data_IF_609372460952
#
_entry.id   IF_609372460952
#
_cell.length_a   1.000
_cell.length_b   1.000
_cell.length_c   1.000
_cell.angle_alpha   90.00
_cell.angle_beta   90.00
_cell.angle_gamma   90.00
#
_symmetry.space_group_name_H-M   'P 1'
#
loop_
_entity.id
_entity.type
_entity.pdbx_description
1 polymer ?
#
# COMPACT_ATOMS: atom_id res chain seq x y z
N UNK A 1 -3.19 -33.25 -33.90
CA UNK A 1 -1.60 -32.80 -34.07
C UNK A 1 -2.14 -31.10 -33.48
N UNK A 2 -2.70 -30.98 -31.88
CA UNK A 2 -1.74 -30.07 -31.22
C UNK A 2 -1.56 -28.82 -31.41
N UNK A 3 -2.47 -27.48 -31.06
CA UNK A 3 -2.67 -27.28 -29.85
C UNK A 3 -1.54 -26.37 -29.26
N UNK A 4 -1.81 -25.20 -29.10
CA UNK A 4 -1.41 -23.61 -28.33
C UNK A 4 -2.41 -22.65 -27.99
N UNK A 5 -3.12 -22.69 -26.92
CA UNK A 5 -3.08 -22.12 -25.42
C UNK A 5 -3.34 -20.74 -25.62
N UNK A 6 -4.37 -20.42 -25.54
CA UNK A 6 -4.94 -19.06 -24.83
C UNK A 6 -4.12 -18.44 -23.65
N UNK A 7 -3.51 -17.73 -23.30
CA UNK A 7 -3.19 -17.04 -22.03
C UNK A 7 -3.78 -16.02 -21.45
N UNK A 8 -4.84 -16.02 -21.23
CA UNK A 8 -5.45 -14.92 -20.28
C UNK A 8 -4.97 -14.68 -18.71
N UNK A 9 -3.94 -13.85 -18.46
CA UNK A 9 -3.59 -13.35 -16.92
C UNK A 9 -4.02 -12.12 -16.23
N UNK A 10 -5.48 -11.99 -15.73
CA UNK A 10 -5.49 -12.38 -14.20
C UNK A 10 -4.80 -11.87 -13.44
N UNK A 11 -5.11 -10.19 -13.04
CA UNK A 11 -4.94 -9.69 -11.74
C UNK A 11 -6.01 -8.70 -11.34
N UNK A 12 -6.56 -8.84 -10.08
CA UNK A 12 -7.54 -8.12 -9.34
C UNK A 12 -6.74 -7.43 -8.31
N UNK A 13 -6.79 -6.01 -8.55
CA UNK A 13 -6.34 -4.55 -7.59
C UNK A 13 -4.91 -4.44 -6.96
N UNK A 14 -4.00 -6.11 -6.88
CA UNK A 14 -2.68 -5.84 -6.57
C UNK A 14 -1.80 -6.50 -7.68
N UNK A 15 -2.08 -6.69 -8.80
CA UNK A 15 -1.51 -5.77 -10.21
C UNK A 15 -2.19 -4.70 -10.54
N UNK A 16 -0.69 -3.35 -10.36
CA UNK A 16 -0.80 -2.74 -11.35
C UNK A 16 0.06 -3.20 -12.57
N UNK A 17 -0.39 -2.47 -14.27
CA UNK A 17 0.10 -3.03 -15.48
C UNK A 17 -0.89 -4.30 -15.93
N UNK A 18 -1.91 -4.20 -16.74
CA UNK A 18 -1.32 -3.44 -18.19
C UNK A 18 -2.55 -2.68 -18.45
N UNK A 19 -2.05 -1.63 -19.31
CA UNK A 19 -1.85 -1.53 -20.57
C UNK A 19 -0.79 -0.56 -21.16
N UNK A 20 0.34 -0.52 -22.15
CA UNK A 20 0.83 0.86 -22.56
C UNK A 20 2.36 0.44 -22.06
N UNK A 21 3.46 -0.08 -22.08
CA UNK A 21 4.76 0.37 -21.60
C UNK A 21 5.24 1.89 -21.51
N UNK A 22 5.50 2.53 -20.11
CA UNK A 22 6.15 3.46 -19.65
C UNK A 22 6.83 3.36 -18.79
N UNK A 23 7.68 3.11 -19.66
CA UNK A 23 9.04 3.66 -18.45
C UNK A 23 9.89 3.87 -17.31
N UNK A 24 10.13 2.75 -16.95
CA UNK A 24 10.92 2.71 -15.08
C UNK A 24 12.23 2.91 -15.69
N UNK A 25 12.30 3.60 -17.03
CA UNK A 25 13.97 3.94 -17.22
C UNK A 25 14.62 4.94 -17.42
N UNK A 26 15.23 5.72 -16.65
CA UNK A 26 16.29 6.53 -17.11
C UNK A 26 15.89 7.88 -16.26
N UNK A 27 15.46 8.06 -15.11
CA UNK A 27 15.36 9.59 -14.34
C UNK A 27 16.86 9.46 -13.23
N UNK A 28 17.45 8.65 -13.01
CA UNK A 28 18.77 8.52 -12.44
C UNK A 28 19.52 9.50 -13.38
N UNK A 29 19.78 9.47 -14.50
CA UNK A 29 20.45 9.76 -15.58
C UNK A 29 19.58 11.24 -15.92
N UNK A 30 18.33 12.11 -15.74
CA UNK A 30 18.00 12.82 -16.06
C UNK A 30 17.99 14.09 -14.60
N UNK A 31 18.13 13.18 -13.31
CA UNK A 31 18.40 13.85 -12.29
C UNK A 31 19.52 15.10 -12.28
N UNK A 32 20.45 14.64 -13.64
CA UNK A 32 22.10 14.89 -13.56
C UNK A 32 22.08 16.53 -14.41
N UNK A 33 20.19 17.05 -15.00
CA UNK A 33 20.52 18.07 -15.56
C UNK A 33 19.06 18.94 -15.88
N UNK A 34 18.41 19.02 -14.61
CA UNK A 34 17.37 19.69 -14.50
C UNK A 34 18.21 21.30 -13.34
N UNK A 35 17.78 22.33 -13.56
CA UNK A 35 17.92 23.25 -12.43
C UNK A 35 16.87 22.91 -11.17
N UNK A 36 18.18 22.82 -10.21
CA UNK A 36 17.07 22.59 -8.92
C UNK A 36 16.44 23.86 -8.76
N UNK A 37 15.13 23.19 -9.17
CA UNK A 37 13.78 24.36 -7.95
C UNK A 37 13.54 23.53 -7.09
N UNK A 38 13.79 24.06 -5.83
CA UNK A 38 13.63 23.80 -4.43
C UNK A 38 12.49 23.21 -4.39
N UNK A 39 12.26 21.60 -3.63
CA UNK A 39 11.20 20.69 -3.45
C UNK A 39 9.98 21.67 -2.73
N UNK A 40 8.92 21.87 -2.95
CA UNK A 40 7.22 22.37 -2.73
C UNK A 40 7.54 20.99 -1.13
N UNK A 41 7.47 21.47 0.07
CA UNK A 41 7.53 20.71 1.32
C UNK A 41 6.07 19.30 0.60
N UNK A 42 6.42 18.55 0.98
CA UNK A 42 5.55 17.65 1.19
C UNK A 42 4.47 17.97 2.42
N UNK A 43 3.48 17.98 2.08
CA UNK A 43 2.41 18.36 3.57
C UNK A 43 2.03 17.32 4.30
N UNK A 44 2.88 17.80 5.17
CA UNK A 44 3.38 16.64 6.26
C UNK A 44 1.62 16.19 6.57
N UNK A 45 0.96 14.52 6.45
CA UNK A 45 -0.63 14.78 7.33
C UNK A 45 -0.31 15.03 8.45
N UNK A 46 -1.78 15.73 9.06
CA UNK A 46 -1.89 16.34 10.35
C UNK A 46 -1.41 15.61 11.89
N UNK A 47 -1.16 15.83 12.68
CA UNK A 47 -0.51 14.76 13.72
C UNK A 47 -1.72 14.51 14.20
N UNK A 48 -2.04 13.00 14.88
CA UNK A 48 -3.02 12.19 14.85
C UNK A 48 -3.83 12.62 16.07
N UNK A 49 -4.81 13.32 15.92
CA UNK A 49 -6.21 13.94 16.95
C UNK A 49 -6.49 12.56 17.70
N UNK A 50 -5.94 12.29 19.12
CA UNK A 50 -6.52 10.87 19.55
C UNK A 50 -7.80 11.25 19.58
N UNK A 51 -8.24 11.17 19.61
CA UNK A 51 -10.43 10.98 20.25
C UNK A 51 -9.99 9.46 21.10
N UNK A 52 -10.75 9.85 21.84
CA UNK A 52 -10.17 8.49 22.71
C UNK A 52 -11.26 7.61 22.79
N UNK A 53 -12.10 7.43 21.73
CA UNK A 53 -13.26 6.39 21.78
C UNK A 53 -12.60 5.65 20.35
N UNK A 54 -13.55 4.38 20.71
CA UNK A 54 -13.48 3.38 19.76
C UNK A 54 -13.95 4.13 18.27
N UNK A 55 -12.90 3.60 17.06
CA UNK A 55 -13.46 4.23 15.35
C UNK A 55 -14.61 3.90 14.99
N UNK A 56 -14.43 5.15 14.14
CA UNK A 56 -15.91 4.36 13.45
C UNK A 56 -15.59 3.44 12.78
N UNK A 57 -16.60 2.61 12.94
CA UNK A 57 -16.30 1.10 11.71
C UNK A 57 -16.68 1.40 10.66
N UNK A 58 -15.49 -0.12 9.71
CA UNK A 58 -15.93 0.69 8.09
C UNK A 58 -16.84 -0.34 7.64
N UNK A 59 -18.06 -0.04 7.43
CA UNK A 59 -19.19 -1.11 6.89
C UNK A 59 -20.04 -0.14 5.96
N UNK A 60 -20.04 -1.04 4.45
CA UNK A 60 -20.51 -0.30 3.49
C UNK A 60 -19.97 -0.51 2.48
N UNK A 61 -20.27 0.24 1.41
CA UNK A 61 -19.38 0.35 0.05
C UNK A 61 -18.42 1.70 0.07
N UNK A 62 -17.10 1.23 -0.52
CA UNK A 62 -16.56 2.56 -0.23
C UNK A 62 -15.51 2.70 -1.47
N UNK A 63 -14.98 3.85 -2.10
CA UNK A 63 -14.51 4.62 -3.09
C UNK A 63 -12.55 4.39 -2.23
N UNK A 64 -12.16 3.78 -2.79
CA UNK A 64 -10.33 3.68 -2.49
C UNK A 64 -10.10 4.92 -3.65
N UNK A 65 -9.57 6.07 -3.53
CA UNK A 65 -8.76 6.47 -5.02
C UNK A 65 -7.42 6.55 -4.58
N UNK A 66 -6.54 6.02 -5.29
CA UNK A 66 -4.69 5.90 -4.95
C UNK A 66 -4.13 6.99 -5.98
N UNK A 67 -3.41 8.01 -5.30
CA UNK A 67 -3.10 9.08 -6.49
C UNK A 67 -2.08 9.08 -6.95
N UNK A 68 -1.47 7.94 -8.04
CA UNK A 68 -0.65 8.27 -8.45
C UNK A 68 0.08 8.74 -9.21
N UNK A 69 -0.61 10.14 -9.50
CA UNK A 69 0.39 11.29 -10.30
C UNK A 69 1.02 11.69 -8.99
N UNK A 70 0.59 11.69 -7.71
CA UNK A 70 2.30 11.88 -6.62
C UNK A 70 3.02 10.82 -6.07
N UNK A 71 2.65 9.86 -6.48
CA UNK A 71 3.67 8.46 -6.06
C UNK A 71 5.02 9.34 -6.04
N UNK A 72 5.75 8.99 -5.06
CA UNK A 72 7.42 9.01 -4.61
C UNK A 72 7.92 7.01 -5.12
N UNK A 73 9.24 6.90 -5.08
CA UNK A 73 10.08 6.37 -4.99
C UNK A 73 11.15 6.25 -4.43
N UNK A 74 11.76 6.03 -2.67
CA UNK A 74 12.25 6.12 -2.30
C UNK A 74 12.53 7.60 -1.87
N UNK A 75 11.27 8.23 -1.99
CA UNK A 75 10.73 9.23 -1.19
C UNK A 75 11.26 10.87 -2.83
N UNK A 76 11.60 10.13 -3.60
CA UNK A 76 11.90 10.99 -4.54
C UNK A 76 10.65 11.27 -5.02
N UNK A 77 10.12 12.22 -6.04
CA UNK A 77 8.66 11.85 -6.39
C UNK A 77 8.87 11.51 -7.79
N UNK A 78 7.99 10.43 -8.04
CA UNK A 78 8.19 9.92 -9.50
C UNK A 78 6.53 9.47 -9.97
N UNK A 79 5.89 10.45 -10.14
CA UNK A 79 4.23 10.55 -11.02
C UNK A 79 3.95 9.49 -11.55
N UNK A 80 3.06 9.07 -11.55
CA UNK A 80 2.66 7.95 -12.44
C UNK A 80 1.48 7.61 -12.94
N UNK A 81 0.75 8.91 -13.75
CA UNK A 81 -0.40 8.96 -13.94
C UNK A 81 -0.64 7.51 -15.11
N UNK A 82 -2.70 7.56 -14.82
CA UNK A 82 -3.02 8.19 -13.98
C UNK A 82 -3.77 7.86 -12.45
N UNK A 83 -4.56 8.53 -11.73
CA UNK A 83 -5.21 7.98 -10.40
C UNK A 83 -5.97 6.69 -10.95
N UNK A 84 -5.83 5.77 -9.52
CA UNK A 84 -6.37 4.64 -9.77
C UNK A 84 -7.65 5.06 -8.73
N UNK A 85 -9.02 4.74 -9.64
CA UNK A 85 -9.84 4.35 -8.11
C UNK A 85 -10.32 3.14 -8.53
N UNK A 86 -11.18 2.26 -7.18
CA UNK A 86 -11.84 1.35 -6.49
C UNK A 86 -12.54 0.83 -5.84
N UNK A 87 -13.40 0.48 -6.00
CA UNK A 87 -14.95 -0.17 -5.25
C UNK A 87 -14.48 -1.40 -4.15
N UNK A 88 -15.00 -1.04 -3.07
CA UNK A 88 -14.57 -1.96 -2.13
C UNK A 88 -16.24 -2.19 -0.92
N UNK A 89 -16.24 -3.18 -0.85
CA UNK A 89 -17.21 -3.25 0.57
C UNK A 89 -16.62 -4.26 1.47
N UNK A 90 -16.96 -3.01 2.45
CA UNK A 90 -16.33 -3.49 3.89
C UNK A 90 -16.70 -4.11 5.14
N UNK A 91 -16.74 -4.66 5.75
CA UNK A 91 -17.57 -5.06 7.08
C UNK A 91 -16.39 -5.35 8.62
N UNK A 92 -16.90 -4.89 9.43
CA UNK A 92 -16.06 -4.24 10.54
C UNK A 92 -16.52 -5.17 11.43
N UNK A 93 -16.00 -5.37 12.55
CA UNK A 93 -16.12 -5.94 14.06
C UNK A 93 -15.15 -5.61 14.90
N UNK A 94 -15.60 -5.10 15.98
CA UNK A 94 -15.15 -4.35 16.92
C UNK A 94 -15.71 -4.22 18.67
N UNK A 95 -14.82 -4.60 19.25
CA UNK A 95 -14.91 -4.70 20.44
C UNK A 95 -14.34 -3.74 21.20
N UNK A 96 -14.52 -3.11 22.51
CA UNK A 96 -13.85 -1.76 23.73
C UNK A 96 -12.74 -1.56 23.37
N UNK A 97 -11.82 -2.69 22.92
CA UNK A 97 -10.41 -2.38 22.92
C UNK A 97 -9.43 -2.99 21.78
N UNK A 98 -10.34 -3.34 20.41
CA UNK A 98 -10.00 -3.70 19.28
C UNK A 98 -10.77 -3.57 18.27
N UNK A 99 -10.56 -3.13 16.99
CA UNK A 99 -11.67 -3.14 15.85
C UNK A 99 -10.91 -3.55 14.72
N UNK A 100 -11.51 -4.18 13.99
CA UNK A 100 -10.69 -4.99 12.49
C UNK A 100 -12.09 -4.95 11.13
N UNK A 101 -11.71 -4.43 10.08
CA UNK A 101 -12.12 -4.75 9.16
C UNK A 101 -11.83 -5.90 8.06
N UNK A 102 -13.09 -6.52 6.94
CA UNK A 102 -11.97 -7.13 5.92
C UNK A 102 -13.12 -6.21 4.98
N UNK A 103 -12.40 -6.44 3.92
CA UNK A 103 -12.71 -5.73 2.72
C UNK A 103 -12.44 -6.36 1.33
N UNK A 104 -13.64 -6.59 0.22
CA UNK A 104 -13.67 -7.10 -0.92
C UNK A 104 -13.83 -6.53 -2.52
N UNK A 105 -12.76 -6.85 -2.66
CA UNK A 105 -13.43 -5.83 -4.26
C UNK A 105 -14.49 -5.90 -4.94
N UNK A 106 -15.14 -4.78 -5.34
CA UNK A 106 -16.28 -4.38 -6.53
C UNK A 106 -16.01 -4.39 -7.53
N UNK A 107 -16.56 -5.15 -8.38
CA UNK A 107 -16.81 -4.49 -10.14
C UNK A 107 -16.70 -3.19 -10.27
N UNK A 108 -15.82 -2.87 -11.28
CA UNK A 108 -15.52 -1.50 -11.49
C UNK A 108 -16.57 -0.67 -12.31
N UNK A 109 -17.28 -1.52 -12.70
CA UNK A 109 -18.37 -0.68 -13.54
C UNK A 109 -19.85 -1.11 -12.66
N UNK A 110 -19.95 -2.69 -12.44
CA UNK A 110 -21.32 -2.53 -11.35
C UNK A 110 -20.72 -2.93 -10.00
N UNK A 111 -20.59 -1.56 -8.86
CA UNK A 111 -20.34 -1.96 -7.67
C UNK A 111 -21.18 -2.84 -6.91
N UNK A 112 -22.59 -3.23 -7.37
CA UNK A 112 -23.23 -4.13 -6.67
C UNK A 112 -22.81 -5.66 -6.76
N UNK A 113 -21.91 -5.96 -7.65
CA UNK A 113 -20.41 -7.20 -7.95
C UNK A 113 -19.85 -7.38 -7.07
N UNK A 114 -19.09 -8.29 -6.72
CA UNK A 114 -17.86 -8.70 -6.07
C UNK A 114 -17.66 -8.88 -7.57
N UNK A 115 -15.77 -8.06 -8.15
CA UNK A 115 -15.44 -8.56 -8.91
C UNK A 115 -14.73 -9.92 -9.32
N UNK A 116 -14.83 -10.21 -10.50
CA UNK A 116 -14.71 -11.47 -10.78
C UNK A 116 -13.30 -11.93 -10.84
N UNK A 117 -12.16 -10.95 -10.43
CA UNK A 117 -10.66 -11.55 -10.84
C UNK A 117 -10.16 -10.68 -9.27
N UNK A 118 -11.88 -10.31 -8.56
CA UNK A 118 -10.92 -10.10 -6.71
C UNK A 118 -10.14 -10.94 -6.17
N UNK A 119 -8.80 -10.80 -5.67
CA UNK A 119 -8.24 -10.87 -4.89
C UNK A 119 -8.70 -11.78 -3.70
N UNK A 120 -8.30 -12.54 -2.77
CA UNK A 120 -8.66 -12.46 -1.51
C UNK A 120 -9.27 -11.33 -0.47
N UNK A 121 -9.65 -11.66 0.54
CA UNK A 121 -9.99 -10.39 0.96
C UNK A 121 -9.02 -9.72 1.89
N UNK A 122 -9.17 -8.53 1.79
CA UNK A 122 -8.16 -7.73 2.47
C UNK A 122 -8.20 -7.06 3.86
N UNK A 123 -7.68 -7.65 4.92
CA UNK A 123 -8.11 -7.21 6.50
C UNK A 123 -7.39 -5.69 7.36
N UNK A 124 -7.81 -5.47 7.69
CA UNK A 124 -7.46 -3.98 8.16
C UNK A 124 -7.63 -4.23 10.07
N UNK A 125 -6.46 -3.60 10.88
CA UNK A 125 -6.78 -3.72 11.99
C UNK A 125 -6.74 -1.72 12.19
N UNK A 126 -7.54 -1.74 13.18
CA UNK A 126 -7.07 -0.05 14.00
C UNK A 126 -6.46 -0.28 15.20
N UNK A 127 -5.01 0.59 14.34
CA UNK A 127 -4.86 0.31 16.19
C UNK A 127 -3.72 2.44 15.78
N UNK A 128 -3.37 2.80 17.17
CA UNK A 128 -2.98 4.06 17.55
C UNK A 128 -3.86 5.22 15.97
N UNK A 129 -4.73 5.29 16.34
CA UNK A 129 -5.53 6.48 15.62
C UNK A 129 -5.76 5.85 14.10
N UNK A 130 -5.20 4.69 13.91
CA UNK A 130 -5.21 4.38 12.32
C UNK A 130 -5.63 3.26 11.67
N UNK A 131 -6.31 2.99 11.10
CA UNK A 131 -6.28 1.83 9.82
C UNK A 131 -4.90 1.15 8.88
N UNK A 132 -5.06 0.17 9.06
CA UNK A 132 -3.71 0.04 8.79
C UNK A 132 -4.07 -1.64 8.20
N UNK A 133 -4.30 -2.32 7.04
CA UNK A 133 -3.96 -3.68 6.42
C UNK A 133 -2.82 -4.14 6.87
N UNK A 134 -3.25 -5.37 6.52
CA UNK A 134 -2.05 -6.47 6.54
C UNK A 134 -1.54 -6.63 5.52
N UNK A 135 0.06 -7.13 5.15
CA UNK A 135 0.53 -6.78 4.19
C UNK A 135 0.03 -8.12 3.13
N UNK A 136 -0.02 -7.56 2.14
CA UNK A 136 -0.31 -8.49 0.92
C UNK A 136 1.17 -8.20 0.05
N UNK A 137 1.18 -9.74 -0.16
CA UNK A 137 2.62 -10.17 -1.13
C UNK A 137 1.88 -10.12 -2.34
N UNK A 138 2.30 -9.48 -3.47
CA UNK A 138 1.43 -9.53 -4.28
C UNK A 138 2.52 -9.36 -5.61
N UNK A 139 2.39 -9.50 -7.35
CA UNK A 139 3.56 -9.06 -8.38
C UNK A 139 3.11 -7.96 -8.79
N UNK A 140 4.41 -7.03 -9.01
CA UNK A 140 4.45 -5.74 -9.84
C UNK A 140 4.99 -5.52 -10.66
N UNK A 141 4.41 -4.95 -11.53
CA UNK A 141 4.98 -4.36 -12.97
C UNK A 141 6.48 -3.75 -12.57
N UNK A 142 7.21 -4.30 -13.58
CA UNK A 142 8.67 -3.11 -13.60
C UNK A 142 9.44 -3.18 -15.13
N UNK A 143 10.29 -2.31 -14.97
CA UNK A 143 11.13 -2.35 -16.32
C UNK A 143 12.41 -2.24 -16.16
N UNK A 144 13.17 -3.41 -16.31
CA UNK A 144 14.72 -3.78 -15.50
C UNK A 144 15.59 -2.71 -16.26
N UNK A 145 16.82 -2.40 -16.08
CA UNK A 145 17.60 -1.64 -17.05
C UNK A 145 18.08 -1.59 -18.68
N UNK A 146 17.00 -3.11 -18.84
CA UNK A 146 17.68 -3.35 -20.51
C UNK A 146 16.21 -2.61 -21.28
N UNK A 147 15.02 -2.02 -20.40
CA UNK A 147 14.12 -1.28 -21.48
C UNK A 147 13.23 -2.58 -21.68
N UNK A 148 13.18 -3.99 -20.91
CA UNK A 148 12.14 -4.81 -20.95
C UNK A 148 11.16 -5.19 -19.46
N UNK A 149 10.18 -5.28 -19.97
CA UNK A 149 9.49 -4.94 -19.01
C UNK A 149 9.36 -6.99 -18.48
N UNK A 150 9.51 -6.25 -16.80
CA UNK A 150 9.49 -7.96 -16.19
C UNK A 150 8.26 -7.50 -14.82
N UNK A 151 8.04 -8.14 -14.27
CA UNK A 151 7.61 -8.24 -12.50
C UNK A 151 8.13 -9.29 -11.87
N UNK A 152 8.29 -7.91 -10.23
CA UNK A 152 8.77 -8.59 -9.41
C UNK A 152 7.74 -8.76 -8.53
N UNK A 153 8.05 -9.09 -6.96
CA UNK A 153 7.61 -9.11 -5.71
C UNK A 153 7.60 -8.01 -5.05
N UNK A 154 6.31 -7.88 -4.30
CA UNK A 154 6.05 -6.62 -3.05
C UNK A 154 5.47 -7.12 -2.19
N UNK A 155 5.69 -6.38 -1.26
CA UNK A 155 4.87 -6.48 -0.10
C UNK A 155 3.52 -5.27 0.03
N UNK A 156 2.89 -4.90 0.29
CA UNK A 156 1.95 -3.87 -0.16
C UNK A 156 1.16 -3.55 1.68
N UNK A 157 1.31 -2.61 1.70
CA UNK A 157 0.27 -1.95 3.07
C UNK A 157 0.13 -0.93 2.54
N UNK A 158 -1.50 -0.17 3.19
CA UNK A 158 -2.31 0.60 3.24
C UNK A 158 -2.87 1.05 4.57
N UNK A 159 -2.44 2.35 5.03
CA UNK A 159 -2.60 3.14 6.39
C UNK A 159 -3.38 4.54 5.82
N UNK A 160 -4.56 4.08 6.75
CA UNK A 160 -5.65 5.44 6.50
C UNK A 160 -6.12 5.98 7.61
N UNK A 161 -5.95 6.98 8.36
CA UNK A 161 -6.44 8.00 9.25
C UNK A 161 -7.64 8.83 8.98
N UNK A 162 -8.92 8.55 9.91
CA UNK A 162 -9.96 9.65 9.66
C UNK A 162 -9.59 10.83 9.63
N UNK A 163 -10.54 12.03 9.11
CA UNK A 163 -10.00 13.22 8.71
C UNK A 163 -11.29 14.05 9.16
N UNK A 164 -11.18 15.08 9.29
CA UNK A 164 -12.44 15.80 9.39
C UNK A 164 -13.71 16.18 8.65
N UNK A 165 -13.20 15.28 7.58
CA UNK A 165 -14.87 15.65 6.59
C UNK A 165 -15.26 14.36 6.90
N UNK A 166 -15.04 13.36 7.22
CA UNK A 166 -15.55 11.81 7.75
C UNK A 166 -15.04 10.73 6.26
N UNK A 167 -13.93 11.52 5.98
CA UNK A 167 -13.13 10.44 5.08
C UNK A 167 -11.88 9.64 5.80
N UNK A 168 -11.52 9.07 4.92
CA UNK A 168 -10.16 8.23 5.37
C UNK A 168 -8.87 8.77 4.27
N UNK A 169 -7.68 9.23 4.95
CA UNK A 169 -6.90 9.47 4.27
C UNK A 169 -5.18 9.23 4.71
N UNK A 170 -4.62 9.17 3.71
CA UNK A 170 -3.24 8.46 4.33
C UNK A 170 -2.48 7.44 3.00
N UNK A 171 -1.92 6.59 3.17
CA UNK A 171 -0.69 6.24 2.02
C UNK A 171 -0.43 4.84 1.47
N UNK A 172 -0.23 4.00 0.64
CA UNK A 172 0.11 3.02 0.34
C UNK A 172 0.94 2.97 0.17
N UNK A 173 1.85 1.86 1.01
CA UNK A 173 3.32 1.71 0.78
C UNK A 173 3.89 0.35 0.26
N UNK A 174 4.27 -0.08 -0.88
CA UNK A 174 5.05 -1.15 -1.51
C UNK A 174 6.27 -1.42 -1.41
N UNK A 175 6.73 -2.63 -0.68
CA UNK A 175 8.23 -2.54 -1.14
C UNK A 175 8.76 -3.67 -1.71
N UNK A 176 9.55 -3.61 -2.58
CA UNK A 176 9.86 -4.30 -3.50
C UNK A 176 10.98 -5.43 -2.54
N UNK A 177 10.45 -6.77 -2.63
CA UNK A 177 11.32 -8.14 -2.29
C UNK A 177 11.94 -8.80 -3.18
N UNK A 178 11.71 -8.81 -4.42
CA UNK A 178 12.73 -9.40 -5.39
C UNK A 178 13.26 -8.80 -6.23
N UNK A 179 14.46 -8.52 -7.13
CA UNK A 179 15.70 -7.79 -8.11
C UNK A 179 15.12 -8.27 -9.79
N UNK A 180 14.29 -8.25 -10.03
CA UNK A 180 14.35 -9.03 -11.63
C UNK A 180 14.19 -7.39 -12.35
N UNK A 181 14.20 -6.72 -11.51
CA UNK A 181 14.36 -5.15 -12.22
C UNK A 181 15.12 -4.49 -11.31
N UNK A 182 16.06 -4.70 -10.37
CA UNK A 182 17.79 -4.18 -10.02
C UNK A 182 16.70 -3.28 -8.92
N UNK A 183 15.65 -3.56 -8.36
CA UNK A 183 14.64 -2.51 -7.32
C UNK A 183 14.72 -2.81 -5.87
N UNK A 184 15.32 -4.48 -5.69
CA UNK A 184 15.29 -4.28 -4.31
C UNK A 184 15.41 -3.92 -3.59
N UNK A 185 14.60 -3.82 -2.10
CA UNK A 185 14.46 -2.90 -1.21
C UNK A 185 13.85 -1.79 -1.51
N UNK A 186 13.79 -1.15 -2.73
CA UNK A 186 13.14 0.15 -2.79
C UNK A 186 11.70 0.07 -2.23
N UNK A 187 11.22 1.42 -1.95
CA UNK A 187 10.05 1.62 -1.33
C UNK A 187 9.03 2.78 -2.38
N UNK A 188 7.97 2.47 -3.03
CA UNK A 188 7.07 2.99 -3.77
C UNK A 188 6.04 3.16 -2.35
N UNK A 189 5.57 5.13 -2.56
CA UNK A 189 4.63 5.73 -1.57
C UNK A 189 3.92 6.22 -2.24
N UNK A 190 2.28 5.99 -2.08
CA UNK A 190 1.15 6.91 -2.96
C UNK A 190 -0.03 7.06 -2.00
N UNK A 191 -0.41 8.21 -2.12
CA UNK A 191 -1.27 8.88 -1.51
C UNK A 191 -2.60 8.04 -1.77
N UNK A 192 -3.50 7.87 -0.74
CA UNK A 192 -4.82 7.58 -0.71
C UNK A 192 -5.61 7.99 -0.25
N UNK A 193 -7.22 7.99 -0.21
CA UNK A 193 -8.64 8.71 -0.29
C UNK A 193 -9.03 7.23 0.13
N UNK A 194 -10.00 7.45 0.89
CA UNK A 194 -11.13 6.08 1.17
C UNK A 194 -12.43 7.08 1.62
N UNK A 195 -13.26 6.92 1.21
CA UNK A 195 -14.65 7.33 1.25
C UNK A 195 -15.70 6.94 0.90
N UNK A 196 -16.71 6.83 1.98
CA UNK A 196 -17.67 5.97 2.29
C UNK A 196 -18.82 6.34 0.94
N UNK A 197 -19.22 5.90 0.24
CA UNK A 197 -20.24 5.87 -0.87
C UNK A 197 -21.51 5.02 -0.88
N UNK A 198 -21.84 4.41 -0.25
CA UNK A 198 -23.27 3.28 -0.04
C UNK A 198 -23.29 2.80 1.22
N UNK A 199 -24.22 1.85 1.54
CA UNK A 199 -24.17 0.91 2.46
C UNK A 199 -23.65 -0.68 1.52
N UNK A 200 -23.75 -1.82 2.33
CA UNK A 200 -23.06 -3.27 1.45
C UNK A 200 -24.04 -3.61 0.30
N UNK A 201 -23.50 -4.04 -0.89
CA UNK A 201 -24.79 -4.17 -1.73
C UNK A 201 -25.38 -5.49 -1.40
N UNK A 202 -27.10 -5.45 -1.69
CA UNK A 202 -27.24 -6.92 -0.89
C UNK A 202 -27.24 -7.97 -2.17
N UNK A 203 -26.29 -9.14 -1.72
CA UNK A 203 -26.14 -10.13 -2.03
C UNK A 203 -23.85 -10.62 -2.24
N UNK A 204 -23.56 -9.36 -1.65
CA UNK A 204 -22.19 -9.41 -1.83
C UNK A 204 -21.92 -9.70 -0.28
N UNK A 205 -21.17 -10.58 -0.19
CA UNK A 205 -21.16 -11.48 1.16
C UNK A 205 -19.42 -10.97 1.58
N UNK A 206 -19.06 -10.02 2.47
CA UNK A 206 -18.16 -9.73 3.34
C UNK A 206 -17.75 -10.43 4.41
N UNK A 207 -16.75 -11.37 4.30
CA UNK A 207 -16.29 -12.31 5.60
C UNK A 207 -15.78 -11.26 6.97
N UNK A 208 -16.37 -11.99 7.90
CA UNK A 208 -16.00 -11.92 9.58
C UNK A 208 -14.54 -11.43 8.71
N UNK A 209 -13.78 -10.13 9.76
CA UNK A 209 -12.54 -10.22 9.93
C UNK A 209 -11.67 -11.00 10.59
N UNK A 210 -12.17 -11.30 11.89
CA UNK A 210 -12.02 -12.52 12.41
C UNK A 210 -11.23 -13.64 12.30
N UNK A 211 -12.18 -14.13 11.41
CA UNK A 211 -12.44 -15.52 10.44
C UNK A 211 -11.20 -15.82 9.41
N UNK A 212 -11.07 -14.42 8.90
CA UNK A 212 -9.77 -14.30 7.84
C UNK A 212 -8.60 -14.68 8.39
N UNK A 213 -7.67 -15.80 7.70
CA UNK A 213 -6.15 -16.29 8.24
C UNK A 213 -5.73 -15.30 7.38
N UNK A 214 -4.70 -15.19 8.97
CA UNK A 214 -3.24 -14.71 7.95
C UNK A 214 -2.07 -15.50 7.52
N UNK A 215 -1.81 -15.21 6.69
CA UNK A 215 -1.00 -15.65 5.75
C UNK A 215 0.96 -14.96 6.60
N UNK A 216 0.84 -16.58 6.89
CA UNK A 216 2.36 -16.49 7.44
C UNK A 216 3.70 -16.74 5.88
N UNK A 217 3.60 -14.94 5.80
CA UNK A 217 4.88 -14.68 5.06
C UNK A 217 5.37 -13.65 4.63
N UNK A 218 4.40 -12.46 5.38
CA UNK A 218 5.02 -11.16 4.96
C UNK A 218 5.11 -10.48 6.73
N UNK A 219 6.93 -11.07 7.23
CA UNK A 219 7.60 -10.67 7.87
C UNK A 219 7.77 -9.16 7.54
N UNK A 220 7.51 -8.23 8.45
CA UNK A 220 7.43 -6.55 8.21
C UNK A 220 9.44 -6.74 8.60
N UNK A 221 10.39 -6.09 7.61
CA UNK A 221 11.60 -5.98 7.78
C UNK A 221 11.55 -5.51 9.07
N UNK A 222 12.25 -5.97 10.31
CA UNK A 222 12.49 -5.23 11.88
C UNK A 222 13.33 -4.10 11.97
N UNK A 223 12.58 -3.18 12.43
CA UNK A 223 13.54 -1.83 12.88
C UNK A 223 14.43 -2.54 13.07
N UNK A 224 15.99 -1.59 12.51
CA UNK A 224 16.61 -1.54 13.75
C UNK A 224 16.86 -1.19 14.79
N UNK A 225 17.00 -2.00 15.63
CA UNK A 225 17.37 -1.35 17.27
C UNK A 225 18.45 -0.55 16.81
N UNK A 226 18.32 0.68 18.11
CA UNK A 226 19.75 1.53 17.54
C UNK A 226 20.63 0.37 18.91
N UNK A 227 21.49 0.56 17.56
CA UNK A 227 22.74 -0.21 19.04
C UNK A 227 23.51 0.87 19.89
N UNK A 228 23.01 0.91 21.18
CA UNK A 228 23.88 1.55 22.57
C UNK A 228 25.57 1.53 21.70
N UNK A 229 26.20 2.37 21.23
CA UNK A 229 27.10 2.15 21.52
C UNK A 229 27.96 3.02 22.49
N UNK A 230 28.39 2.16 23.90
CA UNK A 230 29.03 1.98 24.74
C UNK A 230 30.58 2.44 24.52
N UNK A 231 30.45 4.08 24.87
CA UNK A 231 32.00 4.51 24.30
C UNK A 231 32.81 3.71 25.45
N UNK A 232 34.08 3.80 25.46
CA UNK A 232 35.46 2.75 26.34
C UNK A 232 35.77 4.56 26.71
N UNK A 233 35.68 4.15 27.80
CA UNK A 233 36.91 5.07 28.41
C UNK A 233 37.92 5.43 28.88
N UNK A 234 38.53 6.53 29.04
CA UNK A 234 40.13 6.52 29.07
C UNK A 234 40.48 5.50 29.84
N UNK A 235 42.03 4.98 29.91
CA UNK A 235 42.95 5.00 30.97
C UNK A 235 43.58 6.04 31.53
N UNK A 236 43.15 5.87 33.10
CA UNK A 236 43.95 6.65 34.38
C UNK A 236 45.40 6.15 34.35
N UNK A 237 46.22 6.57 34.41
CA UNK A 237 47.94 6.26 35.09
C UNK A 237 47.84 6.32 36.07
N UNK A 238 48.49 5.48 36.96
CA UNK A 238 49.39 5.33 38.29
C UNK A 238 50.39 5.31 38.01
N UNK A 239 51.37 5.88 38.51
CA UNK A 239 52.68 6.08 38.13
C UNK A 239 53.63 5.51 39.48
N UNK A 240 55.19 5.22 38.77
CA UNK A 240 56.41 5.53 39.78
C UNK A 240 57.37 6.58 39.10
#
# INVERSE_FOLDING_TARGET
>A
MIGAVAIAVLIGLFAFGIITGRKMESTAARAASVPSSAPAPAAALPPPSATSGPPAALDGTYRLEVERSKQTFDYTPSPQPPDVTTWWAFRSSCTPSYCSAAAILLDDKDHTQPALTGGRPVVFRFDDGQWQSRPETVPFPCVGPSGIAKSQTTVQTLVLRPNVTGDLVGEMELVVQTDECGQRASVVRVPAKLSRAADTPPGVYVPDPVTVPEIAGAQTAASPTPSDSKSPAAPSKPGR
#
